data_IF_460295532949
#
_entry.id   IF_460295532949
#
_cell.length_a   1.000
_cell.length_b   1.000
_cell.length_c   1.000
_cell.angle_alpha   90.00
_cell.angle_beta   90.00
_cell.angle_gamma   90.00
#
_symmetry.space_group_name_H-M   'P 1'
#
loop_
_entity.id
_entity.type
_entity.pdbx_description
1 polymer ?
#
# COMPACT_ATOMS: atom_id res chain seq x y z
N UNK A 1 38.06 15.56 5.44
CA UNK A 1 37.05 16.58 5.12
C UNK A 1 36.23 15.79 3.57
N UNK A 2 36.65 16.23 2.64
CA UNK A 2 35.36 16.22 1.31
C UNK A 2 35.34 15.38 1.26
N UNK A 3 36.15 14.21 1.31
CA UNK A 3 36.20 12.36 0.87
C UNK A 3 34.88 12.03 2.10
N UNK A 4 35.28 12.65 3.55
CA UNK A 4 33.95 12.13 4.22
C UNK A 4 32.35 12.31 3.79
N UNK A 5 32.68 13.48 3.34
CA UNK A 5 31.13 14.65 3.26
C UNK A 5 30.58 13.95 2.01
N UNK A 6 32.05 13.31 0.49
CA UNK A 6 31.03 12.63 -0.27
C UNK A 6 30.59 11.64 -0.15
N UNK A 7 31.17 10.83 0.85
CA UNK A 7 30.75 9.45 0.76
C UNK A 7 29.73 9.21 1.93
N UNK A 8 29.65 10.28 3.10
CA UNK A 8 27.75 10.44 3.78
C UNK A 8 26.91 10.63 2.39
N UNK A 9 27.12 11.62 1.80
CA UNK A 9 26.15 11.92 0.70
C UNK A 9 26.20 11.13 0.19
N UNK A 10 26.42 10.40 -0.47
CA UNK A 10 26.31 9.13 -1.20
C UNK A 10 25.40 7.87 -0.50
N UNK A 11 25.94 8.04 0.93
CA UNK A 11 25.00 7.32 1.61
C UNK A 11 23.82 7.57 2.28
N UNK A 12 23.36 9.27 1.97
CA UNK A 12 22.40 9.39 2.14
C UNK A 12 21.16 9.45 1.07
N UNK A 13 21.77 9.63 -0.13
CA UNK A 13 21.11 9.44 -1.26
C UNK A 13 20.49 8.26 -1.67
N UNK A 14 21.68 7.10 -1.29
CA UNK A 14 21.57 5.31 -0.97
C UNK A 14 20.10 5.33 -0.61
N UNK A 15 20.18 5.88 0.88
CA UNK A 15 19.63 5.48 1.98
C UNK A 15 17.90 5.81 1.32
N UNK A 16 17.80 7.13 1.11
CA UNK A 16 16.21 7.35 0.54
C UNK A 16 15.79 6.90 -0.62
N UNK A 17 16.78 6.42 -1.84
CA UNK A 17 16.47 5.59 -2.95
C UNK A 17 15.95 4.35 -2.50
N UNK A 18 16.68 4.06 -1.46
CA UNK A 18 15.77 2.59 -0.97
C UNK A 18 14.86 2.72 -0.35
N UNK A 19 14.49 3.41 0.14
CA UNK A 19 13.29 3.88 1.00
C UNK A 19 12.24 4.35 0.49
N UNK A 20 12.38 4.81 -0.61
CA UNK A 20 11.22 5.39 -1.85
C UNK A 20 11.01 3.90 -3.07
N UNK A 21 11.93 3.11 -3.27
CA UNK A 21 11.80 1.87 -3.64
C UNK A 21 10.99 0.65 -3.01
N UNK A 22 11.57 1.03 -1.42
CA UNK A 22 10.58 0.39 -0.42
C UNK A 22 9.14 0.39 -0.72
N UNK A 23 9.10 1.92 -0.91
CA UNK A 23 7.02 2.15 -0.71
C UNK A 23 6.71 2.34 -2.20
N UNK A 24 7.39 2.00 -3.14
CA UNK A 24 6.55 1.83 -4.40
C UNK A 24 6.19 0.56 -4.39
N UNK A 25 4.93 0.49 -4.96
CA UNK A 25 3.68 -1.07 -5.70
C UNK A 25 4.74 -1.16 -7.06
N UNK A 26 5.62 -1.81 -7.44
CA UNK A 26 5.84 -2.77 -8.32
C UNK A 26 5.72 -4.26 -8.44
N UNK A 27 6.28 -4.79 -10.21
CA UNK A 27 6.44 -6.00 -10.30
C UNK A 27 7.13 -6.92 -9.80
N UNK A 28 8.14 -6.19 -9.16
CA UNK A 28 9.26 -6.79 -8.09
C UNK A 28 8.86 -6.70 -6.71
N UNK A 29 7.90 -5.85 -6.19
CA UNK A 29 7.72 -5.31 -5.01
C UNK A 29 6.42 -5.27 -4.64
N UNK A 30 5.72 -6.50 -4.89
CA UNK A 30 3.77 -6.35 -4.44
C UNK A 30 4.03 -6.35 -3.14
N UNK A 31 4.29 -6.36 -2.48
CA UNK A 31 4.32 -6.29 -0.81
C UNK A 31 5.15 -4.66 -0.61
N UNK A 32 4.83 -4.03 -1.17
CA UNK A 32 5.53 -2.68 -1.25
C UNK A 32 4.46 -1.56 0.78
N UNK A 33 5.17 -0.82 0.58
CA UNK A 33 4.44 -0.15 1.70
C UNK A 33 3.33 0.52 1.48
N UNK A 34 2.86 0.66 -0.11
CA UNK A 34 2.23 1.66 -0.52
C UNK A 34 1.03 0.52 -0.45
N UNK A 35 1.17 -0.62 -0.88
CA UNK A 35 0.04 -1.85 -1.28
C UNK A 35 -0.11 -2.28 0.20
N UNK A 36 0.56 -2.18 1.49
CA UNK A 36 0.26 -2.69 2.58
C UNK A 36 -0.98 -1.26 3.02
N UNK A 37 -0.43 -0.03 3.44
CA UNK A 37 -1.49 1.09 3.42
C UNK A 37 -2.72 1.15 2.72
N UNK A 38 -2.41 0.30 1.68
CA UNK A 38 -3.84 0.26 0.32
C UNK A 38 -4.86 -0.72 1.50
N UNK A 39 -3.78 -2.33 1.34
CA UNK A 39 -4.37 -3.24 2.35
C UNK A 39 -5.31 -2.98 3.34
N UNK A 40 -4.85 -1.99 4.41
CA UNK A 40 -4.99 -1.12 5.85
C UNK A 40 -6.24 -0.51 5.55
N UNK A 41 -6.14 0.49 4.69
CA UNK A 41 -7.04 1.88 4.27
C UNK A 41 -8.46 1.32 4.98
N UNK A 42 -9.13 2.57 5.88
CA UNK A 42 -10.65 2.18 6.56
C UNK A 42 -11.24 4.09 5.76
N UNK A 43 -11.90 4.01 4.91
CA UNK A 43 -13.39 5.41 4.87
C UNK A 43 -13.99 5.37 5.92
N UNK A 44 -14.07 4.29 6.72
CA UNK A 44 -15.17 5.08 7.80
C UNK A 44 -14.54 4.18 8.99
N UNK A 45 -15.14 5.06 10.72
CA UNK A 45 -14.69 4.50 11.39
C UNK A 45 -15.55 3.16 11.66
N UNK A 46 -16.51 2.75 10.95
CA UNK A 46 -17.87 2.04 11.33
C UNK A 46 -17.15 0.66 10.21
N UNK A 47 -16.65 1.49 9.81
CA UNK A 47 -15.92 -0.02 8.46
C UNK A 47 -15.23 -1.22 9.30
N UNK A 48 -15.99 -2.21 9.22
CA UNK A 48 -15.02 -3.23 9.78
C UNK A 48 -14.43 -4.30 9.32
N UNK A 49 -14.48 -4.00 7.68
CA UNK A 49 -13.99 -4.23 6.51
C UNK A 49 -12.86 -3.45 5.94
N UNK A 50 -11.51 -3.88 5.83
CA UNK A 50 -10.39 -3.23 5.25
C UNK A 50 -10.04 -3.42 3.81
N UNK A 51 -9.38 -1.91 2.98
CA UNK A 51 -9.43 -2.09 1.94
C UNK A 51 -10.51 -2.62 1.15
N UNK A 52 -11.44 -1.82 1.65
CA UNK A 52 -12.99 -1.82 0.77
C UNK A 52 -13.45 -0.05 1.72
N UNK A 53 -14.11 0.37 -0.28
CA UNK A 53 -14.92 1.41 -0.08
C UNK A 53 -16.21 1.03 0.13
N UNK A 54 -16.90 1.11 1.06
CA UNK A 54 -18.18 1.56 1.05
C UNK A 54 -19.17 2.67 0.53
N UNK A 55 -19.90 2.98 -0.50
CA UNK A 55 -20.56 3.50 -1.35
C UNK A 55 -21.61 4.29 -0.49
N UNK A 56 -22.14 5.00 0.20
CA UNK A 56 -23.44 5.09 0.91
C UNK A 56 -23.56 6.22 -0.19
N UNK A 57 -24.73 5.63 -1.28
CA UNK A 57 -25.74 6.20 -2.26
C UNK A 57 -26.68 6.50 -1.92
N UNK A 58 -27.07 7.30 -1.37
CA UNK A 58 -28.45 7.84 -0.59
C UNK A 58 -29.58 7.69 -1.38
N UNK A 59 -29.17 7.59 -3.03
CA UNK A 59 -30.67 7.02 -4.15
C UNK A 59 -30.81 6.16 -4.40
N UNK A 60 -29.48 4.90 -4.28
CA UNK A 60 -29.93 3.69 -4.67
C UNK A 60 -30.16 2.53 -3.56
N UNK A 61 -30.83 1.58 -3.32
CA UNK A 61 -31.71 0.76 -2.72
C UNK A 61 -30.08 -0.27 -2.54
N UNK A 62 -29.41 0.02 -3.62
CA UNK A 62 -28.37 -1.06 -3.02
C UNK A 62 -26.50 -0.74 -2.21
N UNK A 63 -26.29 -0.96 -1.66
CA UNK A 63 -24.89 -0.75 -1.35
C UNK A 63 -23.97 -1.52 -2.33
N UNK A 64 -23.48 -0.50 -2.15
CA UNK A 64 -21.99 -0.92 -3.50
C UNK A 64 -20.40 -1.17 -2.38
N UNK A 65 -20.26 -1.82 -2.85
CA UNK A 65 -18.65 -2.04 -2.17
C UNK A 65 -17.88 -2.36 -3.27
N UNK A 66 -16.09 -1.69 -3.01
CA UNK A 66 -15.24 -1.07 -3.98
C UNK A 66 -14.41 -1.72 -3.02
N UNK A 67 -13.72 -2.59 -3.66
CA UNK A 67 -12.24 -3.61 -3.01
C UNK A 67 -11.29 -2.27 -3.32
N UNK A 68 -10.57 -2.23 -3.08
CA UNK A 68 -8.94 -1.64 -3.14
C UNK A 68 -7.70 -2.60 -2.63
N UNK A 69 -8.22 -2.80 -1.55
CA UNK A 69 -6.73 -4.12 -0.89
C UNK A 69 -6.85 -5.40 -1.02
N UNK A 70 -5.95 -6.06 -1.02
CA UNK A 70 -5.93 -7.36 -1.47
C UNK A 70 -6.86 -8.28 -0.59
N UNK A 71 -7.33 -9.21 -1.33
CA UNK A 71 -8.56 -10.11 -0.46
C UNK A 71 -7.72 -10.56 0.94
N UNK A 72 -8.22 -10.46 1.97
CA UNK A 72 -8.00 -11.61 3.13
C UNK A 72 -8.28 -12.89 3.19
N UNK A 73 -7.96 -14.05 3.89
CA UNK A 73 -8.11 -14.95 3.94
C UNK A 73 -9.07 -15.00 5.35
N UNK A 74 -9.73 -16.13 5.51
CA UNK A 74 -10.45 -16.03 6.25
C UNK A 74 -9.94 -16.02 8.20
N UNK A 75 -8.33 -15.62 8.40
CA UNK A 75 -8.24 -15.20 9.46
C UNK A 75 -7.08 -13.84 9.52
N UNK A 76 -7.94 -13.34 8.77
CA UNK A 76 -7.66 -11.86 8.24
C UNK A 76 -6.79 -11.47 7.87
N UNK A 77 -5.61 -12.85 7.36
CA UNK A 77 -4.18 -12.05 6.93
C UNK A 77 -4.49 -12.09 5.45
N UNK A 78 -3.70 -10.97 4.56
CA UNK A 78 -3.10 -10.76 3.40
C UNK A 78 -2.21 -11.80 3.06
N UNK A 79 -2.32 -12.46 1.84
CA UNK A 79 -0.97 -12.80 1.27
C UNK A 79 -0.17 -12.26 0.46
N UNK A 80 0.90 -12.21 1.43
CA UNK A 80 2.13 -11.09 0.84
C UNK A 80 2.34 -11.43 -0.47
N UNK A 81 2.64 -12.72 -1.34
CA UNK A 81 3.05 -12.67 -2.32
C UNK A 81 1.24 -12.54 -3.32
N UNK A 82 0.12 -12.58 -3.15
CA UNK A 82 -1.18 -11.81 -3.71
C UNK A 82 -0.70 -10.93 -4.66
N UNK A 83 -1.37 -10.88 -5.62
CA UNK A 83 -1.21 -9.91 -7.07
C UNK A 83 -1.24 -8.47 -6.06
N UNK A 84 -0.55 -7.41 -6.55
CA UNK A 84 -1.06 -6.26 -5.94
C UNK A 84 -2.08 -5.32 -6.70
N UNK A 85 -3.04 -4.77 -5.78
CA UNK A 85 -4.26 -4.19 -6.37
C UNK A 85 -4.00 -2.68 -6.82
N UNK A 86 -2.76 -1.85 -6.52
CA UNK A 86 -1.87 -0.80 -7.09
C UNK A 86 -1.05 -1.15 -7.31
N UNK A 87 -0.24 -0.65 -8.57
CA UNK A 87 0.88 -0.47 -9.51
C UNK A 87 1.53 0.81 -9.88
N UNK A 88 2.63 0.96 -9.61
CA UNK A 88 3.60 2.06 -10.56
C UNK A 88 4.51 1.66 -11.42
N UNK A 89 4.08 1.60 -12.89
CA UNK A 89 5.13 0.95 -13.85
C UNK A 89 4.53 1.08 -15.23
#
# INVERSE_FOLDING_TARGET
>A
EIVDAFFRERSIVNHHLASFNDFLPTKDNPNSRMQRIVDDARVSEDSTERGIIRLDVQKTKSSIYVRVGRRRDARGVVNPSAEPTIFIG
#
